data_IF_353771094599
#
_entry.id   IF_353771094599
#
_cell.length_a   1.000
_cell.length_b   1.000
_cell.length_c   1.000
_cell.angle_alpha   90.00
_cell.angle_beta   90.00
_cell.angle_gamma   90.00
#
_symmetry.space_group_name_H-M   'P 1'
#
loop_
_entity.id
_entity.type
_entity.pdbx_description
1 polymer ?
#
# COMPACT_ATOMS: atom_id res chain seq x y z
N UNK A 1 -3.32 22.68 17.63
CA UNK A 1 -4.18 22.60 19.33
C UNK A 1 -3.03 23.67 19.87
N UNK A 2 -1.54 22.68 19.98
CA UNK A 2 -1.19 22.99 20.79
C UNK A 2 -0.61 24.93 20.26
N UNK A 3 0.32 24.82 18.96
CA UNK A 3 1.11 26.13 18.33
C UNK A 3 -0.36 27.27 18.55
N UNK A 4 -1.23 26.85 17.29
CA UNK A 4 -2.44 28.03 17.41
C UNK A 4 -3.44 28.47 18.50
N UNK A 5 -2.96 26.94 19.27
CA UNK A 5 -4.61 27.02 20.54
C UNK A 5 -5.71 26.78 19.78
N UNK A 6 -6.14 25.70 19.36
CA UNK A 6 -7.41 25.46 18.66
C UNK A 6 -7.95 24.52 19.39
N UNK A 7 -9.15 24.91 19.84
CA UNK A 7 -9.88 24.18 20.58
C UNK A 7 -10.12 22.39 20.24
N UNK A 8 -9.71 21.63 20.96
CA UNK A 8 -9.25 19.80 20.90
C UNK A 8 -10.77 19.14 20.20
N UNK A 9 -11.55 20.64 21.02
CA UNK A 9 -13.20 19.25 21.11
C UNK A 9 -13.61 18.76 19.83
N UNK A 10 -13.39 18.58 18.64
CA UNK A 10 -13.88 18.20 17.58
C UNK A 10 -12.35 17.47 16.74
N UNK A 11 -11.37 17.55 17.59
CA UNK A 11 -10.26 16.77 17.07
C UNK A 11 -10.44 15.44 17.17
N UNK A 12 -9.94 14.49 16.30
CA UNK A 12 -10.14 13.12 16.93
C UNK A 12 -8.78 12.56 15.74
N UNK A 13 -8.26 11.40 16.26
CA UNK A 13 -7.09 10.49 16.30
C UNK A 13 -7.72 9.65 15.41
N UNK A 14 -6.97 9.24 13.68
CA UNK A 14 -6.40 7.89 13.32
C UNK A 14 -5.25 7.40 12.70
N UNK A 15 -5.20 6.56 12.25
CA UNK A 15 -4.08 5.81 11.91
C UNK A 15 -4.19 5.96 10.48
N UNK A 16 -5.23 5.88 9.99
CA UNK A 16 -5.32 5.76 8.04
C UNK A 16 -4.68 4.60 7.97
N UNK A 17 -4.17 4.46 6.98
CA UNK A 17 -2.91 3.27 6.50
C UNK A 17 -2.13 3.15 7.68
N UNK A 18 -2.35 1.63 8.05
CA UNK A 18 -0.87 1.50 8.77
C UNK A 18 -0.17 -0.14 8.16
N UNK A 19 0.88 -0.47 8.21
CA UNK A 19 1.60 -1.26 7.97
C UNK A 19 1.93 -2.45 8.33
N UNK A 20 1.90 -3.75 8.33
CA UNK A 20 1.74 -4.76 9.21
C UNK A 20 2.85 -4.63 10.04
N UNK A 21 3.98 -4.27 9.56
CA UNK A 21 5.26 -4.19 10.62
C UNK A 21 5.26 -2.96 11.64
N UNK A 22 4.67 -2.05 11.23
CA UNK A 22 4.38 -0.94 12.28
C UNK A 22 3.25 -1.13 13.02
N UNK A 23 2.19 -2.04 13.13
CA UNK A 23 1.28 -2.52 13.67
C UNK A 23 2.03 -3.33 15.24
N UNK A 24 3.00 -4.53 14.11
CA UNK A 24 3.44 -5.50 15.04
C UNK A 24 4.74 -4.79 16.03
N UNK A 25 5.54 -3.76 15.64
CA UNK A 25 6.08 -3.09 16.08
C UNK A 25 6.14 -1.74 17.12
N UNK A 26 5.30 -0.91 16.41
CA UNK A 26 4.88 0.51 17.63
C UNK A 26 3.38 0.19 17.81
N UNK A 27 2.68 -0.51 17.30
CA UNK A 27 1.42 -0.78 17.91
C UNK A 27 0.38 0.12 16.49
N UNK A 28 -1.01 0.70 16.95
CA UNK A 28 -2.25 0.78 16.32
C UNK A 28 -2.91 2.29 16.81
N UNK A 29 -3.62 2.52 17.57
CA UNK A 29 -4.28 3.69 18.15
C UNK A 29 -3.25 4.73 19.30
N UNK A 30 -2.79 3.49 19.88
CA UNK A 30 -2.15 3.47 21.34
C UNK A 30 -0.88 4.23 20.82
N UNK A 31 -0.46 3.93 19.28
CA UNK A 31 0.98 4.69 18.99
C UNK A 31 1.02 5.57 18.44
N UNK A 32 -0.36 6.21 18.08
CA UNK A 32 -0.78 7.50 17.22
C UNK A 32 -1.55 8.64 18.92
N UNK A 33 -1.38 7.75 19.51
CA UNK A 33 -1.80 8.94 21.14
C UNK A 33 -0.58 9.36 21.49
N UNK A 34 0.61 8.02 21.86
CA UNK A 34 1.91 8.51 21.98
C UNK A 34 2.84 9.14 21.25
N UNK A 35 2.42 9.28 20.04
CA UNK A 35 3.37 10.38 18.92
C UNK A 35 2.56 11.43 19.30
N UNK A 36 1.05 11.66 19.29
CA UNK A 36 0.64 12.69 19.55
C UNK A 36 1.18 13.77 20.73
N UNK A 37 0.91 12.60 21.57
CA UNK A 37 1.77 13.25 23.03
C UNK A 37 3.24 13.61 23.32
N UNK A 38 4.28 13.34 22.96
CA UNK A 38 5.52 13.14 22.26
C UNK A 38 5.39 14.25 21.06
N UNK A 39 4.21 15.12 20.50
CA UNK A 39 4.55 16.46 19.58
C UNK A 39 4.13 17.27 20.89
N UNK A 40 4.14 17.19 21.88
CA UNK A 40 3.32 18.53 22.85
C UNK A 40 1.94 18.41 23.38
N UNK A 41 1.21 17.38 22.73
CA UNK A 41 -0.38 17.33 23.57
C UNK A 41 0.02 16.10 24.74
N UNK A 42 -1.14 17.68 25.57
CA UNK A 42 -1.25 17.04 26.93
C UNK A 42 -1.52 15.72 26.98
N UNK A 43 -1.33 14.66 27.77
CA UNK A 43 -2.23 13.20 27.75
C UNK A 43 -3.51 13.00 27.70
N UNK A 44 -4.17 13.84 28.40
CA UNK A 44 -5.80 13.55 28.58
C UNK A 44 -5.91 14.04 27.50
N UNK A 45 -5.65 15.17 26.89
CA UNK A 45 -6.11 15.35 25.90
C UNK A 45 -5.99 15.10 24.42
N UNK A 46 -5.15 13.90 23.96
CA UNK A 46 -4.62 12.91 23.36
C UNK A 46 -5.62 11.41 23.34
N UNK A 47 -5.97 11.40 24.52
CA UNK A 47 -7.26 10.32 25.12
C UNK A 47 -8.40 10.81 24.78
N UNK A 48 -8.64 12.04 24.88
CA UNK A 48 -9.94 12.49 24.60
C UNK A 48 -10.43 12.48 23.28
N UNK A 49 -9.08 12.77 22.45
CA UNK A 49 -8.91 12.49 20.80
C UNK A 49 -9.43 11.34 20.72
N UNK A 50 -8.73 10.33 21.21
CA UNK A 50 -8.80 8.50 20.97
C UNK A 50 -10.46 8.18 21.27
N UNK A 51 -10.84 9.14 22.18
CA UNK A 51 -12.08 8.36 23.31
C UNK A 51 -13.46 8.95 22.96
N UNK A 52 -13.41 9.97 23.97
CA UNK A 52 -14.95 10.68 24.17
C UNK A 52 -15.24 11.78 22.73
N UNK A 53 -13.93 12.38 22.02
CA UNK A 53 -14.61 13.37 21.39
C UNK A 53 -14.81 12.46 19.85
N UNK A 54 -14.51 11.26 19.40
CA UNK A 54 -14.40 9.97 18.37
C UNK A 54 -15.94 9.53 18.71
N UNK A 55 -16.09 9.26 20.23
CA UNK A 55 -17.92 8.99 20.13
C UNK A 55 -18.85 9.90 19.93
N UNK A 56 -18.56 11.23 20.49
CA UNK A 56 -19.56 11.72 20.26
C UNK A 56 -19.66 12.45 18.81
N UNK A 57 -18.35 12.32 18.14
CA UNK A 57 -18.50 12.53 16.34
C UNK A 57 -19.35 11.48 15.57
N UNK A 58 -19.22 10.55 16.48
CA UNK A 58 -19.93 9.40 15.60
C UNK A 58 -21.51 8.78 16.23
N UNK A 59 -21.98 9.87 17.18
CA UNK A 59 -22.99 9.91 17.77
C UNK A 59 -23.19 9.23 18.93
N UNK A 60 -22.34 8.08 19.69
CA UNK A 60 -21.93 6.71 20.41
C UNK A 60 -21.72 7.39 21.93
N UNK A 61 -21.78 8.56 22.01
CA UNK A 61 -21.20 8.95 23.39
C UNK A 61 -22.30 8.34 24.71
N UNK A 62 -23.29 8.28 24.09
CA UNK A 62 -24.39 7.28 25.34
C UNK A 62 -24.36 5.32 25.65
N UNK A 63 -22.81 5.35 24.66
CA UNK A 63 -22.79 3.53 24.73
C UNK A 63 -20.96 3.66 24.94
N UNK A 64 -20.08 4.24 25.00
CA UNK A 64 -18.93 4.44 24.55
C UNK A 64 -17.92 5.56 24.66
N UNK A 65 -16.69 5.83 24.98
CA UNK A 65 -15.90 6.93 24.36
C UNK A 65 -15.53 7.69 26.22
N UNK A 66 -16.35 7.03 27.08
CA UNK A 66 -16.16 7.36 28.55
C UNK A 66 -16.40 6.33 29.78
N UNK A 67 -15.65 6.63 30.95
CA UNK A 67 -15.74 5.75 32.08
C UNK A 67 -16.87 6.48 32.61
N UNK A 68 -17.85 6.11 32.78
CA UNK A 68 -19.10 6.26 33.50
C UNK A 68 -20.44 5.25 33.17
N UNK A 69 -21.27 5.60 34.50
CA UNK A 69 -22.37 3.94 34.28
C UNK A 69 -23.22 4.32 33.04
N UNK A 70 -23.65 3.26 32.66
CA UNK A 70 -24.60 3.22 31.66
C UNK A 70 -23.63 3.09 30.44
N UNK A 71 -22.10 3.12 30.00
CA UNK A 71 -21.71 2.68 29.03
C UNK A 71 -21.30 1.22 29.23
N UNK A 72 -20.50 0.61 27.65
CA UNK A 72 -19.59 -0.47 27.82
C UNK A 72 -18.73 -0.40 28.51
N UNK A 73 -17.76 -1.06 29.34
CA UNK A 73 -17.34 -1.46 29.87
C UNK A 73 -15.82 -1.62 29.28
N UNK A 74 -15.62 -0.82 28.10
CA UNK A 74 -14.18 -0.69 27.16
C UNK A 74 -13.34 -0.12 27.87
N UNK A 75 -12.01 -0.38 28.39
CA UNK A 75 -11.13 -0.11 29.49
C UNK A 75 -9.80 -0.36 28.81
N UNK A 76 -8.87 0.88 29.11
CA UNK A 76 -7.42 0.12 29.11
C UNK A 76 -7.02 1.01 30.23
N UNK A 77 -6.14 -0.44 31.00
CA UNK A 77 -5.54 0.27 31.98
C UNK A 77 -3.99 0.41 31.97
N UNK A 78 -3.60 1.32 31.71
CA UNK A 78 -2.40 1.58 31.62
C UNK A 78 -1.29 2.02 32.82
N UNK A 79 -0.07 2.02 32.84
CA UNK A 79 0.84 2.10 34.10
C UNK A 79 1.08 3.77 33.63
N UNK A 80 0.96 4.35 32.55
CA UNK A 80 1.33 5.63 32.51
C UNK A 80 0.52 6.27 31.29
N UNK A 81 0.24 7.48 31.60
CA UNK A 81 -0.65 8.06 30.68
C UNK A 81 0.17 8.48 29.39
N UNK A 82 1.79 9.11 29.70
CA UNK A 82 2.74 9.04 28.35
C UNK A 82 3.07 8.01 27.51
N UNK A 83 3.35 7.13 28.56
CA UNK A 83 4.00 6.24 27.09
C UNK A 83 2.94 5.37 26.93
N UNK A 84 1.34 5.52 27.66
CA UNK A 84 0.20 5.05 27.27
C UNK A 84 0.64 3.44 27.03
N UNK A 85 1.08 2.59 27.11
CA UNK A 85 1.60 0.98 26.86
C UNK A 85 -0.11 0.45 27.75
N UNK A 86 -0.65 -0.43 27.34
CA UNK A 86 -2.09 -1.20 27.76
C UNK A 86 -1.20 -2.42 28.39
N UNK A 87 -1.77 -2.43 29.84
CA UNK A 87 -1.56 -3.48 30.69
C UNK A 87 -2.83 -4.43 31.09
N UNK A 88 -3.58 -4.08 30.94
CA UNK A 88 -5.15 -4.39 31.12
C UNK A 88 -5.88 -4.62 30.10
N UNK A 89 -6.50 -4.93 28.94
CA UNK A 89 -7.66 -4.05 28.22
C UNK A 89 -8.84 -5.50 28.42
N UNK A 90 -10.32 -4.58 28.48
CA UNK A 90 -11.15 -4.89 29.15
C UNK A 90 -12.23 -4.48 28.11
N UNK A 91 -13.38 -5.42 27.19
CA UNK A 91 -14.01 -5.31 26.13
C UNK A 91 -14.72 -5.58 26.55
N UNK A 92 -16.26 -4.87 26.86
CA UNK A 92 -17.44 -4.99 27.57
C UNK A 92 -17.31 -5.84 29.01
N UNK A 93 -16.68 -5.53 29.31
CA UNK A 93 -16.47 -5.86 30.59
C UNK A 93 -16.19 -6.96 30.94
N UNK A 94 -15.34 -7.68 30.03
CA UNK A 94 -14.61 -8.96 30.49
C UNK A 94 -13.32 -8.36 29.75
N UNK A 95 -12.17 -9.18 30.81
CA UNK A 95 -10.29 -8.70 30.45
C UNK A 95 -10.33 -10.09 29.58
N UNK A 96 -9.66 -9.02 28.11
CA UNK A 96 -9.51 -9.72 26.62
C UNK A 96 -8.11 -9.75 26.47
N UNK A 97 -7.12 -9.23 27.22
CA UNK A 97 -5.56 -8.74 27.10
C UNK A 97 -5.38 -8.60 28.38
N UNK A 98 -4.02 -9.14 28.67
CA UNK A 98 -2.87 -8.99 29.73
C UNK A 98 -2.05 -8.78 29.71
N UNK A 99 -1.12 -7.77 29.85
CA UNK A 99 0.55 -7.75 29.67
C UNK A 99 0.68 -8.22 28.22
N UNK A 100 0.46 -7.64 27.06
CA UNK A 100 1.06 -7.69 25.58
C UNK A 100 0.10 -9.24 25.48
N UNK A 101 -0.63 -9.84 25.64
CA UNK A 101 -0.98 -10.82 25.38
C UNK A 101 -2.58 -11.52 25.35
N UNK A 102 -3.20 -11.93 24.39
CA UNK A 102 -4.61 -11.80 24.08
C UNK A 102 -4.84 -13.40 25.22
N UNK A 103 -5.63 -13.06 26.27
CA UNK A 103 -6.83 -14.33 26.42
C UNK A 103 -8.20 -14.49 26.50
N UNK A 104 -8.51 -14.53 24.79
CA UNK A 104 -9.85 -14.53 24.59
C UNK A 104 -8.90 -15.63 23.06
N UNK A 105 -9.85 -16.90 22.77
CA UNK A 105 -9.75 -17.10 21.45
C UNK A 105 -10.61 -16.41 20.00
N UNK A 106 -9.79 -15.79 19.31
CA UNK A 106 -10.25 -15.15 18.50
C UNK A 106 -11.27 -16.06 17.62
N UNK A 107 -12.30 -15.85 17.12
CA UNK A 107 -13.12 -16.76 16.14
C UNK A 107 -12.18 -17.24 14.69
N UNK A 108 -12.45 -18.44 14.26
CA UNK A 108 -12.55 -18.64 12.89
C UNK A 108 -12.91 -17.88 12.19
N UNK A 109 -12.81 -17.69 10.60
CA UNK A 109 -13.37 -17.02 9.83
C UNK A 109 -13.74 -17.96 8.75
N UNK A 110 -14.66 -18.60 7.89
CA UNK A 110 -14.13 -19.21 6.44
C UNK A 110 -14.37 -17.75 5.66
N UNK A 111 -13.92 -17.80 4.64
CA UNK A 111 -13.93 -16.82 3.73
C UNK A 111 -14.34 -17.67 2.61
N UNK A 112 -15.60 -17.07 1.79
CA UNK A 112 -16.12 -17.38 0.90
C UNK A 112 -15.00 -17.93 -0.33
N UNK A 113 -15.49 -18.55 -1.44
CA UNK A 113 -14.38 -19.16 -2.61
C UNK A 113 -14.26 -17.63 -3.60
N UNK A 114 -14.81 -16.42 -3.86
CA UNK A 114 -14.82 -15.70 -4.30
C UNK A 114 -14.08 -14.67 -4.19
N UNK A 115 -13.74 -14.95 -2.54
CA UNK A 115 -12.92 -13.84 -2.08
C UNK A 115 -11.37 -14.47 -1.95
N UNK A 116 -11.08 -15.39 -1.94
CA UNK A 116 -10.21 -16.25 -2.40
C UNK A 116 -9.69 -16.56 -3.36
N UNK A 117 -10.62 -16.43 -4.44
CA UNK A 117 -10.10 -16.60 -5.89
C UNK A 117 -10.13 -15.15 -6.47
N UNK A 118 -9.54 -14.63 -5.86
CA UNK A 118 -9.73 -13.19 -6.73
C UNK A 118 -8.85 -12.69 -7.98
N UNK A 119 -7.65 -13.10 -8.00
CA UNK A 119 -6.76 -13.20 -9.20
C UNK A 119 -6.92 -13.83 -10.49
N UNK A 120 -7.74 -12.99 -11.32
CA UNK A 120 -8.23 -13.92 -12.35
C UNK A 120 -7.49 -13.29 -13.59
N UNK A 121 -6.79 -14.19 -13.80
CA UNK A 121 -5.67 -13.82 -15.34
C UNK A 121 -6.64 -14.57 -16.71
N UNK A 122 -6.42 -13.63 -17.47
CA UNK A 122 -7.13 -14.67 -19.06
C UNK A 122 -6.36 -15.74 -18.88
N UNK A 123 -5.15 -15.64 -19.08
CA UNK A 123 -4.16 -16.42 -19.51
C UNK A 123 -2.65 -16.27 -18.89
N UNK A 124 -1.89 -16.97 -18.44
CA UNK A 124 -0.61 -16.92 -18.21
C UNK A 124 0.08 -15.15 -18.87
N UNK A 125 0.64 -14.39 -18.48
CA UNK A 125 1.11 -13.38 -18.82
C UNK A 125 2.56 -13.88 -19.91
N UNK A 126 2.86 -13.01 -20.66
CA UNK A 126 4.26 -13.64 -21.79
C UNK A 126 4.80 -12.38 -21.47
N UNK A 127 6.18 -12.34 -21.89
CA UNK A 127 7.28 -11.19 -22.21
C UNK A 127 6.64 -10.08 -23.05
N UNK A 128 5.95 -10.51 -24.22
CA UNK A 128 5.36 -9.53 -25.19
C UNK A 128 3.73 -9.06 -24.42
N UNK A 129 3.47 -9.41 -23.63
CA UNK A 129 2.54 -8.29 -22.59
C UNK A 129 3.29 -7.19 -22.21
N UNK A 130 4.32 -6.78 -21.67
CA UNK A 130 4.95 -5.92 -21.10
C UNK A 130 6.16 -5.06 -22.08
N UNK A 131 6.22 -5.35 -23.64
CA UNK A 131 6.56 -4.91 -24.25
C UNK A 131 6.33 -3.46 -24.82
N UNK A 132 6.44 -2.56 -24.69
CA UNK A 132 6.30 -0.95 -25.00
C UNK A 132 7.03 -1.18 -26.60
N UNK A 133 5.96 -1.31 -27.60
CA UNK A 133 6.35 -0.99 -29.05
C UNK A 133 6.21 0.18 -29.03
N UNK A 134 7.17 0.50 -30.08
CA UNK A 134 7.22 1.62 -30.63
C UNK A 134 7.88 1.68 -32.19
N UNK A 135 7.89 2.92 -33.08
CA UNK A 135 8.46 2.88 -34.41
C UNK A 135 9.79 2.47 -34.07
N UNK A 136 10.19 1.73 -35.18
CA UNK A 136 12.18 0.92 -34.67
C UNK A 136 12.53 2.43 -35.22
N UNK A 137 13.93 2.96 -34.33
CA UNK A 137 15.04 3.58 -34.25
C UNK A 137 14.67 5.52 -34.47
N UNK A 138 13.34 5.07 -33.53
CA UNK A 138 12.87 6.31 -33.37
C UNK A 138 13.37 7.50 -31.88
N UNK A 139 13.51 8.44 -31.74
CA UNK A 139 13.59 9.49 -30.70
C UNK A 139 11.70 9.88 -30.16
N UNK A 140 11.21 9.49 -29.25
CA UNK A 140 9.45 9.88 -29.32
C UNK A 140 10.08 10.45 -28.03
N UNK A 141 9.03 11.54 -27.21
CA UNK A 141 8.55 12.00 -26.05
C UNK A 141 7.53 10.87 -25.65
N UNK A 142 7.91 10.58 -23.97
CA UNK A 142 6.98 9.75 -23.52
C UNK A 142 6.04 10.30 -22.56
N UNK A 143 5.29 10.02 -22.37
CA UNK A 143 4.32 10.72 -21.09
C UNK A 143 4.83 9.55 -19.69
N UNK A 144 5.35 10.25 -18.93
CA UNK A 144 6.25 9.60 -17.82
C UNK A 144 5.49 9.66 -16.11
N UNK A 145 5.34 8.53 -14.98
CA UNK A 145 4.79 9.15 -14.09
C UNK A 145 6.17 9.72 -13.31
N UNK A 146 6.29 10.80 -12.97
CA UNK A 146 7.08 11.09 -12.04
C UNK A 146 6.47 10.73 -10.63
N UNK A 147 7.50 10.38 -9.57
CA UNK A 147 7.18 9.82 -8.30
C UNK A 147 7.85 10.69 -7.53
N UNK A 148 7.42 11.31 -6.55
CA UNK A 148 7.54 12.27 -5.35
C UNK A 148 7.72 11.55 -4.30
N UNK A 149 8.95 10.94 -3.81
CA UNK A 149 8.93 10.43 -2.78
C UNK A 149 8.18 11.29 -0.91
N UNK A 150 7.23 10.20 -0.51
CA UNK A 150 6.58 10.24 0.64
C UNK A 150 5.34 11.16 0.28
N UNK A 151 5.18 11.34 -0.91
CA UNK A 151 3.79 12.08 -1.24
C UNK A 151 2.75 11.45 -2.34
N UNK A 152 2.04 11.14 -2.04
CA UNK A 152 0.59 10.70 -2.91
C UNK A 152 0.63 11.51 -4.17
N UNK A 153 1.21 12.65 -4.45
CA UNK A 153 1.20 13.57 -6.06
C UNK A 153 2.09 12.48 -6.45
N UNK A 154 1.99 12.90 -7.59
CA UNK A 154 2.90 12.60 -8.76
C UNK A 154 3.19 13.64 -10.17
N UNK A 155 4.36 13.27 -10.47
CA UNK A 155 4.53 14.83 -11.87
C UNK A 155 4.12 14.26 -13.03
N UNK A 156 3.83 14.58 -13.73
CA UNK A 156 3.64 14.41 -15.01
C UNK A 156 4.93 15.02 -15.83
N UNK A 157 5.53 13.63 -16.56
CA UNK A 157 7.15 14.41 -17.01
C UNK A 157 7.05 13.98 -18.32
N UNK A 158 7.63 14.50 -19.83
CA UNK A 158 7.53 14.35 -20.66
C UNK A 158 9.18 13.94 -21.24
N UNK A 159 9.51 12.93 -21.39
CA UNK A 159 11.17 12.82 -21.10
C UNK A 159 11.20 11.59 -23.02
N UNK A 160 12.03 13.03 -22.90
CA UNK A 160 13.02 11.48 -24.74
C UNK A 160 13.26 10.41 -24.75
N UNK A 161 12.80 9.41 -25.20
CA UNK A 161 12.98 8.18 -24.89
C UNK A 161 13.41 7.50 -26.61
N UNK A 162 14.43 6.60 -26.72
CA UNK A 162 15.10 6.02 -27.78
C UNK A 162 14.18 4.51 -28.08
N UNK A 163 13.64 4.44 -28.99
CA UNK A 163 12.60 3.14 -29.70
C UNK A 163 14.00 2.11 -30.16
N UNK A 164 14.18 0.90 -29.70
CA UNK A 164 15.63 -0.39 -29.83
C UNK A 164 14.53 -1.02 -30.38
N UNK A 165 15.15 -1.59 -31.64
CA UNK A 165 14.29 -2.84 -32.42
C UNK A 165 12.64 -2.83 -32.45
N UNK A 166 12.03 -2.02 -32.51
CA UNK A 166 10.83 -1.32 -32.14
C UNK A 166 10.53 -1.52 -31.07
N UNK A 167 11.18 -1.26 -29.71
CA UNK A 167 10.55 -0.97 -28.60
C UNK A 167 11.58 -0.06 -27.54
N UNK A 168 10.69 0.28 -26.75
CA UNK A 168 11.62 1.46 -25.87
C UNK A 168 11.52 1.00 -24.50
N UNK A 169 12.68 0.37 -23.93
CA UNK A 169 12.83 -0.44 -23.02
C UNK A 169 13.01 0.76 -21.80
N UNK A 170 12.79 0.14 -20.33
CA UNK A 170 13.61 0.69 -19.38
C UNK A 170 14.59 0.85 -19.59
N UNK A 171 14.99 2.33 -18.05
CA UNK A 171 17.04 2.77 -18.36
C UNK A 171 16.79 3.24 -17.17
N UNK A 172 17.58 2.47 -16.56
CA UNK A 172 18.45 2.51 -14.83
C UNK A 172 19.27 3.39 -15.00
N UNK A 173 19.80 3.90 -15.99
CA UNK A 173 20.45 4.73 -15.49
C UNK A 173 19.91 6.71 -15.48
N UNK A 174 18.71 6.74 -16.18
CA UNK A 174 17.63 7.75 -15.89
C UNK A 174 16.66 7.73 -15.03
N UNK A 175 17.34 6.42 -14.33
CA UNK A 175 16.07 5.66 -13.28
C UNK A 175 14.62 5.61 -13.72
N UNK A 176 14.52 5.48 -15.28
CA UNK A 176 13.65 5.34 -15.74
C UNK A 176 13.06 3.56 -15.90
N UNK A 177 12.07 2.89 -15.39
CA UNK A 177 11.47 1.85 -15.25
C UNK A 177 10.08 1.38 -16.19
N UNK A 178 9.61 0.03 -16.14
CA UNK A 178 8.35 0.45 -16.89
C UNK A 178 7.41 -0.49 -15.73
N UNK A 179 6.12 0.40 -16.22
CA UNK A 179 5.02 0.14 -15.00
C UNK A 179 3.71 -0.57 -15.83
N UNK A 180 3.40 -1.92 -15.77
CA UNK A 180 2.18 -2.67 -15.69
C UNK A 180 0.62 -2.36 -15.07
N UNK A 181 -0.08 -1.73 -15.81
CA UNK A 181 -1.57 -2.67 -15.09
C UNK A 181 -2.20 -3.65 -15.59
N UNK A 182 -2.62 -4.83 -14.94
CA UNK A 182 -3.15 -5.98 -15.31
C UNK A 182 -4.22 -6.12 -15.12
N UNK A 183 -5.38 -5.99 -15.96
CA UNK A 183 -6.73 -6.54 -15.20
C UNK A 183 -7.16 -7.59 -15.08
N UNK A 184 -7.44 -8.00 -13.85
CA UNK A 184 -7.51 -9.12 -12.55
C UNK A 184 -8.73 -9.39 -12.42
N UNK A 185 -9.81 -8.45 -12.19
CA UNK A 185 -11.26 -8.86 -11.77
C UNK A 185 -12.10 -10.05 -12.61
N UNK A 186 -12.00 -9.67 -13.92
CA UNK A 186 -12.80 -9.84 -14.77
C UNK A 186 -12.16 -10.91 -15.92
N UNK A 187 -11.25 -11.25 -15.91
CA UNK A 187 -9.97 -11.56 -16.66
C UNK A 187 -10.28 -11.20 -18.31
N UNK A 188 -9.92 -10.53 -18.36
CA UNK A 188 -10.55 -9.76 -19.51
C UNK A 188 -9.50 -9.88 -20.35
N UNK A 189 -8.08 -9.73 -20.07
CA UNK A 189 -7.10 -9.79 -20.56
C UNK A 189 -6.13 -8.36 -20.99
N UNK A 190 -7.09 -7.32 -20.38
CA UNK A 190 -6.25 -6.21 -20.34
C UNK A 190 -4.69 -5.96 -19.30
N UNK A 191 -4.33 -5.12 -20.16
CA UNK A 191 -2.82 -4.94 -20.01
C UNK A 191 -2.46 -3.82 -20.60
N UNK A 192 -2.05 -2.47 -19.55
CA UNK A 192 -2.02 -0.91 -19.67
C UNK A 192 -0.33 -1.15 -19.42
N UNK A 193 0.34 -0.73 -20.00
CA UNK A 193 1.95 -0.32 -20.34
C UNK A 193 2.44 1.28 -20.21
N UNK A 194 3.20 1.58 -19.27
CA UNK A 194 3.41 2.96 -18.84
C UNK A 194 4.79 3.15 -18.42
N UNK A 195 5.43 4.20 -18.52
CA UNK A 195 6.91 4.69 -18.40
C UNK A 195 6.67 4.83 -16.54
N UNK A 196 7.58 4.83 -15.73
CA UNK A 196 7.48 5.69 -14.21
C UNK A 196 9.04 5.81 -13.58
N UNK A 197 9.71 6.83 -13.48
CA UNK A 197 10.91 7.93 -13.07
C UNK A 197 10.42 7.98 -11.06
N UNK A 198 11.62 7.36 -10.63
CA UNK A 198 11.50 7.61 -9.10
C UNK A 198 11.75 6.54 -8.10
N UNK A 199 11.96 5.09 -8.95
CA UNK A 199 12.09 4.17 -7.82
C UNK A 199 13.59 3.72 -7.76
N UNK A 200 14.78 4.32 -8.43
CA UNK A 200 15.79 3.89 -8.48
C UNK A 200 16.25 2.19 -8.74
N UNK A 201 15.99 1.76 -9.46
CA UNK A 201 15.62 0.03 -9.86
C UNK A 201 16.74 0.30 -10.51
N UNK A 202 17.99 -0.73 -10.34
CA UNK A 202 19.22 -0.73 -10.80
C UNK A 202 19.42 -2.14 -11.02
N UNK A 203 18.74 -3.31 -10.89
CA UNK A 203 18.93 -4.74 -11.14
C UNK A 203 18.02 -4.94 -12.13
N UNK A 204 18.67 -5.93 -13.25
CA UNK A 204 17.45 -6.77 -13.67
C UNK A 204 16.38 -7.61 -13.16
N UNK A 205 14.65 -6.76 -12.18
CA UNK A 205 14.38 -6.85 -11.80
C UNK A 205 12.81 -6.67 -11.73
N UNK A 206 11.91 -7.39 -11.05
CA UNK A 206 10.35 -6.62 -10.72
C UNK A 206 9.69 -6.83 -9.63
N UNK A 207 8.63 -5.85 -9.84
CA UNK A 207 8.00 -6.18 -8.41
C UNK A 207 6.17 -6.13 -8.70
N UNK A 208 5.43 -7.20 -8.29
CA UNK A 208 4.13 -7.35 -8.66
C UNK A 208 3.68 -7.34 -7.17
N UNK A 209 2.37 -6.31 -7.60
CA UNK A 209 1.32 -6.05 -6.63
C UNK A 209 0.25 -5.89 -6.75
N UNK A 210 -0.92 -6.65 -5.73
CA UNK A 210 -2.40 -6.69 -6.19
C UNK A 210 -3.07 -5.87 -5.36
N UNK A 211 -2.22 -5.26 -4.29
CA UNK A 211 -2.28 -3.72 -3.60
C UNK A 211 -2.13 -2.73 -4.41
N UNK A 212 -3.20 -2.12 -5.21
CA UNK A 212 -2.98 -0.68 -5.93
C UNK A 212 -3.76 0.23 -5.60
N UNK A 213 -4.13 0.75 -4.80
CA UNK A 213 -5.13 1.99 -4.92
C UNK A 213 -6.05 2.55 -5.94
N UNK A 214 -7.44 2.94 -5.88
CA UNK A 214 -8.31 2.06 -5.74
C UNK A 214 -9.19 0.83 -6.29
N UNK A 215 -8.47 0.20 -7.74
CA UNK A 215 -9.09 -0.35 -8.09
C UNK A 215 -8.64 -1.69 -8.28
N UNK A 216 -7.60 -1.73 -7.51
CA UNK A 216 -6.69 -2.95 -6.63
C UNK A 216 -6.59 -4.31 -8.16
N UNK A 217 -6.04 -3.66 -8.98
CA UNK A 217 -5.73 -4.18 -10.48
C UNK A 217 -4.34 -4.73 -9.69
N UNK A 218 -3.49 -6.04 -10.92
CA UNK A 218 -2.14 -6.00 -10.86
C UNK A 218 -1.27 -5.13 -11.34
N UNK A 219 -0.48 -4.43 -10.65
CA UNK A 219 1.05 -3.71 -10.58
C UNK A 219 1.65 -3.92 -10.95
N UNK A 220 2.89 -4.28 -11.74
CA UNK A 220 4.05 -4.71 -12.05
C UNK A 220 4.92 -3.93 -12.46
N UNK A 221 5.87 -3.32 -11.11
CA UNK A 221 6.98 -2.12 -12.03
C UNK A 221 8.24 -3.26 -12.12
N UNK A 222 9.28 -2.92 -12.96
CA UNK A 222 10.19 -3.52 -13.67
C UNK A 222 11.06 -3.17 -14.32
N UNK A 223 12.63 -3.73 -14.61
CA UNK A 223 13.67 -2.84 -15.88
C UNK A 223 13.57 -3.58 -16.84
N UNK A 224 12.95 -4.79 -16.53
CA UNK A 224 13.32 -5.93 -18.42
C UNK A 224 11.41 -6.76 -17.99
N UNK A 225 11.57 -7.27 -19.23
CA UNK A 225 9.80 -7.77 -19.82
C UNK A 225 9.88 -9.23 -19.34
N UNK A 226 10.99 -10.03 -19.06
CA UNK A 226 11.04 -11.21 -18.72
C UNK A 226 10.84 -11.04 -17.13
N UNK A 227 11.79 -10.69 -16.20
CA UNK A 227 11.64 -10.23 -15.06
C UNK A 227 9.78 -10.17 -14.44
N UNK A 228 9.16 -9.04 -15.66
CA UNK A 228 7.69 -8.24 -15.01
C UNK A 228 6.68 -9.43 -15.77
N UNK A 229 7.21 -10.61 -16.41
CA UNK A 229 6.25 -11.68 -16.51
C UNK A 229 6.73 -12.77 -15.69
N UNK A 230 7.25 -13.09 -15.39
CA UNK A 230 7.72 -13.87 -14.20
C UNK A 230 7.51 -13.67 -12.37
N UNK A 231 7.11 -12.04 -12.15
CA UNK A 231 6.91 -11.52 -11.31
C UNK A 231 5.58 -11.33 -11.09
N UNK A 232 4.37 -11.11 -12.36
CA UNK A 232 3.07 -11.08 -12.28
C UNK A 232 2.23 -12.54 -12.31
N UNK A 233 3.23 -13.55 -13.07
CA UNK A 233 2.62 -14.79 -13.01
C UNK A 233 2.83 -15.47 -11.52
N UNK A 234 4.03 -15.55 -11.31
CA UNK A 234 4.19 -15.91 -9.73
C UNK A 234 3.18 -15.42 -9.11
N UNK A 235 2.92 -13.98 -8.69
CA UNK A 235 1.90 -13.31 -7.87
C UNK A 235 0.52 -13.90 -8.09
N UNK A 236 0.32 -14.20 -9.45
CA UNK A 236 -1.21 -14.82 -9.65
C UNK A 236 -1.33 -16.45 -8.85
N UNK A 237 0.11 -16.58 -9.28
CA UNK A 237 -0.25 -18.50 -8.06
C UNK A 237 -0.29 -18.14 -7.04
N UNK A 238 0.27 -17.59 -6.21
CA UNK A 238 0.11 -16.78 -4.36
C UNK A 238 -1.27 -16.46 -4.44
N UNK A 239 -2.09 -16.39 -5.61
CA UNK A 239 -3.62 -15.35 -4.85
C UNK A 239 -3.72 -13.85 -4.66
N UNK A 240 -2.55 -13.52 -4.84
CA UNK A 240 -2.17 -11.99 -4.44
C UNK A 240 -1.64 -11.75 -3.61
N UNK A 241 -1.28 -9.98 -3.25
CA UNK A 241 -0.03 -9.95 -2.47
C UNK A 241 0.90 -9.01 -3.30
N UNK A 242 1.96 -9.07 -2.70
CA UNK A 242 3.51 -8.55 -3.13
C UNK A 242 4.31 -9.26 -3.13
N UNK A 243 5.33 -9.61 -4.14
CA UNK A 243 6.45 -9.86 -4.45
C UNK A 243 7.34 -9.56 -5.12
N UNK A 244 8.72 -9.55 -5.16
CA UNK A 244 9.75 -9.27 -5.74
C UNK A 244 10.71 -10.10 -6.67
N UNK A 245 10.47 -10.40 -8.09
CA UNK A 245 11.72 -10.90 -8.94
C UNK A 245 12.72 -10.49 -9.25
N UNK A 246 14.35 -11.03 -8.80
CA UNK A 246 15.62 -10.58 -9.46
C UNK A 246 16.50 -11.43 -9.99
N UNK A 247 16.45 -11.40 -11.18
CA UNK A 247 17.18 -12.27 -12.08
C UNK A 247 16.71 -13.77 -12.38
N UNK A 248 15.26 -13.61 -12.39
CA UNK A 248 14.44 -14.66 -12.33
C UNK A 248 14.11 -15.37 -11.11
N UNK A 249 15.08 -14.84 -9.77
CA UNK A 249 14.40 -15.56 -8.89
C UNK A 249 14.05 -14.77 -7.93
N UNK A 250 12.62 -15.35 -7.51
CA UNK A 250 11.75 -14.85 -6.45
C UNK A 250 12.10 -14.46 -4.58
N UNK A 251 12.96 -12.98 -4.19
CA UNK A 251 13.78 -13.17 -3.62
C UNK A 251 13.01 -12.45 -2.43
N UNK A 252 11.85 -12.32 -2.61
CA UNK A 252 10.62 -11.40 -1.39
C UNK A 252 9.67 -11.58 -1.74
N UNK A 253 8.20 -11.94 -0.91
CA UNK A 253 7.07 -12.77 -1.07
C UNK A 253 6.26 -12.03 -0.08
N UNK A 254 4.87 -11.48 0.11
CA UNK A 254 4.10 -11.68 1.27
C UNK A 254 2.84 -11.90 0.48
N UNK A 255 1.86 -13.29 0.58
CA UNK A 255 0.63 -13.87 0.42
C UNK A 255 -0.25 -13.31 0.59
N UNK A 256 -1.52 -12.30 0.29
CA UNK A 256 -2.75 -11.60 0.54
C UNK A 256 -3.76 -12.32 -0.01
N UNK A 257 -3.96 -13.94 0.29
CA UNK A 257 -4.84 -14.54 -0.29
C UNK A 257 -6.27 -14.12 -0.59
N UNK A 258 -6.76 -12.88 0.81
CA UNK A 258 -7.92 -12.82 0.60
C UNK A 258 -8.57 -11.33 -0.15
N UNK A 259 -8.81 -10.97 -1.17
CA UNK A 259 -9.23 -10.32 -2.30
C UNK A 259 -7.67 -9.64 -3.04
N UNK A 260 -7.08 -10.84 -2.27
CA UNK A 260 -5.40 -10.56 -2.78
C UNK A 260 -5.42 -9.17 -2.46
N UNK A 261 -5.64 -8.64 -0.97
CA UNK A 261 -5.22 -7.46 -0.09
C UNK A 261 -5.02 -7.78 1.40
N UNK A 262 -5.51 -8.70 2.29
CA UNK A 262 -5.40 -9.43 3.15
C UNK A 262 -4.74 -10.48 3.58
N UNK A 263 -4.48 -10.99 4.62
CA UNK A 263 -3.89 -12.04 4.67
C UNK A 263 -4.65 -12.84 5.93
N UNK A 264 -5.01 -14.37 5.88
CA UNK A 264 -5.48 -14.91 7.05
C UNK A 264 -4.58 -15.06 8.55
N UNK A 265 -3.03 -14.86 8.15
CA UNK A 265 -2.01 -15.20 9.13
C UNK A 265 -1.95 -14.07 10.72
N UNK A 266 -1.22 -14.25 11.21
CA UNK A 266 -0.95 -13.12 12.49
C UNK A 266 -0.42 -12.31 11.58
N UNK A 267 -0.14 -11.24 12.22
CA UNK A 267 0.34 -9.71 12.05
C UNK A 267 1.77 -9.98 12.31
N UNK A 268 2.40 -10.81 12.70
CA UNK A 268 3.87 -10.91 12.84
C UNK A 268 4.19 -12.11 11.92
N UNK A 269 3.62 -12.78 11.52
CA UNK A 269 4.17 -13.53 10.27
C UNK A 269 3.92 -12.55 9.18
N UNK A 270 2.87 -11.97 8.68
CA UNK A 270 2.42 -10.90 7.48
C UNK A 270 3.70 -9.58 7.68
N UNK A 271 4.46 -9.45 8.94
CA UNK A 271 5.23 -8.45 8.94
C UNK A 271 6.32 -9.20 8.14
N UNK A 272 6.94 -10.16 8.93
CA UNK A 272 7.77 -10.97 8.21
C UNK A 272 8.06 -10.81 7.14
N UNK A 273 7.34 -11.40 6.61
CA UNK A 273 6.57 -11.88 5.03
C UNK A 273 7.19 -10.47 4.15
N UNK A 274 6.63 -9.62 4.73
CA UNK A 274 6.44 -7.98 3.69
C UNK A 274 8.28 -7.38 3.85
N UNK A 275 8.53 -7.53 5.30
CA UNK A 275 9.90 -7.37 5.08
C UNK A 275 10.69 -7.87 4.26
N UNK A 276 10.65 -9.16 3.81
CA UNK A 276 11.09 -9.79 2.38
C UNK A 276 11.15 -8.60 1.48
N UNK A 277 9.79 -8.28 1.03
CA UNK A 277 9.56 -7.37 -0.25
C UNK A 277 10.39 -5.94 -0.10
N UNK A 278 10.38 -5.51 1.10
CA UNK A 278 11.45 -4.29 1.31
C UNK A 278 12.39 -4.89 1.82
N UNK A 279 13.16 -5.71 1.94
CA UNK A 279 14.54 -5.98 1.77
C UNK A 279 14.85 -6.44 -0.38
N UNK A 280 13.98 -6.92 -0.93
CA UNK A 280 13.74 -6.99 -2.26
C UNK A 280 13.71 -5.96 -2.77
N UNK A 281 12.97 -4.94 -2.71
CA UNK A 281 13.33 -3.38 -3.09
C UNK A 281 15.18 -3.08 -3.38
N UNK A 282 15.46 -3.15 -2.00
CA UNK A 282 16.95 -2.69 -1.29
C UNK A 282 17.77 -3.49 -2.79
N UNK A 283 17.30 -4.91 -2.55
CA UNK A 283 18.40 -5.26 -3.74
C UNK A 283 18.28 -5.25 -5.29
N UNK A 284 16.71 -4.94 -5.49
CA UNK A 284 16.77 -4.11 -6.90
C UNK A 284 17.40 -2.96 -7.11
N UNK A 285 18.15 -1.93 -5.92
CA UNK A 285 18.97 -0.87 -5.88
C UNK A 285 17.90 0.69 -5.51
N UNK A 286 16.40 0.17 -5.36
CA UNK A 286 15.71 0.91 -4.25
C UNK A 286 16.42 1.35 -2.82
N UNK A 287 16.24 2.56 -2.76
CA UNK A 287 16.71 3.49 -1.40
C UNK A 287 15.08 4.07 -0.78
N UNK A 288 14.43 4.42 -1.88
CA UNK A 288 13.04 5.26 -0.96
C UNK A 288 12.46 4.29 0.56
N UNK A 289 12.08 5.08 1.48
CA UNK A 289 11.42 4.81 2.39
C UNK A 289 10.53 3.55 2.08
N UNK A 290 9.32 4.33 1.28
CA UNK A 290 8.17 3.63 1.30
C UNK A 290 7.92 2.85 -0.03
N UNK A 291 8.49 2.30 -0.81
CA UNK A 291 8.59 1.94 -2.35
C UNK A 291 7.07 1.25 -2.71
N UNK A 292 6.79 0.52 -1.74
CA UNK A 292 5.26 -0.10 -1.69
C UNK A 292 4.29 0.48 -1.49
N UNK A 293 4.18 1.69 -0.83
CA UNK A 293 2.90 2.82 -0.41
C UNK A 293 2.83 3.49 -2.00
N UNK A 294 4.50 3.79 -2.28
CA UNK A 294 4.69 4.61 -3.44
C UNK A 294 3.50 3.68 -5.03
N UNK A 295 4.51 2.46 -5.33
CA UNK A 295 4.42 2.13 -6.17
C UNK A 295 2.38 1.44 -5.93
N UNK A 296 1.84 1.43 -4.97
CA UNK A 296 0.32 1.13 -4.93
C UNK A 296 -0.56 2.37 -4.90
N UNK A 297 0.03 3.63 -5.09
CA UNK A 297 -0.43 4.70 -5.50
C UNK A 297 -0.50 5.17 -7.10
N UNK A 298 0.36 4.65 -7.64
CA UNK A 298 0.85 4.30 -9.40
C UNK A 298 -1.17 4.20 -9.94
N UNK A 299 -1.77 3.69 -8.91
CA UNK A 299 -3.06 3.31 -9.78
C UNK A 299 -4.20 4.59 -9.52
N UNK A 300 -3.98 5.38 -8.38
CA UNK A 300 -4.91 6.08 -7.77
C UNK A 300 -5.25 7.54 -8.91
N UNK A 301 -6.25 7.03 -9.73
CA UNK A 301 -6.42 8.15 -10.93
C UNK A 301 -7.51 9.38 -10.11
N UNK A 302 -7.50 9.48 -8.93
CA UNK A 302 -7.86 10.66 -8.08
C UNK A 302 -7.29 11.80 -7.50
N UNK A 303 -5.71 11.63 -7.85
CA UNK A 303 -4.79 11.98 -7.56
C UNK A 303 -3.94 12.83 -8.20
N UNK A 304 -3.81 13.86 -8.41
CA UNK A 304 -2.42 14.60 -9.72
C UNK A 304 -1.54 14.01 -9.59
N UNK A 305 -0.41 14.10 -10.03
CA UNK A 305 -0.90 14.41 -11.85
C UNK A 305 -1.18 13.47 -13.04
N UNK A 306 -0.37 12.50 -13.10
CA UNK A 306 -0.49 11.43 -13.96
C UNK A 306 -0.37 9.94 -12.94
N UNK A 307 -1.22 9.21 -13.66
CA UNK A 307 -1.45 7.88 -12.99
C UNK A 307 -1.70 6.79 -14.18
N UNK A 308 -1.94 5.48 -13.80
CA UNK A 308 -1.82 4.62 -14.91
C UNK A 308 -2.98 3.76 -14.21
N UNK A 309 -4.45 3.51 -15.28
CA UNK A 309 -5.22 2.98 -15.26
C UNK A 309 -5.53 1.42 -15.89
N UNK A 310 -6.56 0.32 -16.01
CA UNK A 310 -7.52 -0.49 -16.51
C UNK A 310 -7.34 0.34 -18.18
N UNK A 311 -7.59 1.97 -18.33
CA UNK A 311 -7.96 2.30 -19.29
C UNK A 311 -6.47 3.09 -20.11
N UNK A 312 -5.44 2.68 -19.57
CA UNK A 312 -4.06 3.30 -20.18
C UNK A 312 -3.82 4.60 -19.08
N UNK A 313 -2.78 5.46 -19.35
CA UNK A 313 -1.96 6.84 -18.57
C UNK A 313 -3.45 7.47 -18.65
N UNK A 314 -3.32 7.98 -17.07
CA UNK A 314 -4.39 8.85 -17.10
C UNK A 314 -4.14 10.58 -16.77
N UNK A 315 -4.62 11.43 -17.52
CA UNK A 315 -3.99 12.75 -16.68
C UNK A 315 -5.12 13.25 -15.83
N UNK A 316 -5.17 13.22 -14.27
CA UNK A 316 -6.17 13.70 -13.47
C UNK A 316 -6.84 14.94 -13.63
N UNK A 317 -5.64 15.66 -13.54
CA UNK A 317 -5.97 17.21 -13.97
C UNK A 317 -7.23 17.37 -14.88
N UNK A 318 -7.19 16.79 -16.42
CA UNK A 318 -7.81 17.37 -17.61
C UNK A 318 -8.82 15.70 -17.68
N UNK A 319 -8.66 15.10 -17.05
CA UNK A 319 -9.52 13.49 -16.76
C UNK A 319 -9.49 13.09 -18.67
N UNK A 320 -7.95 12.88 -19.05
CA UNK A 320 -7.93 12.59 -20.13
C UNK A 320 -7.10 11.06 -20.12
N UNK A 321 -7.29 10.30 -21.43
CA UNK A 321 -6.46 8.89 -21.37
C UNK A 321 -5.55 9.38 -21.78
N UNK A 322 -3.95 9.04 -21.65
CA UNK A 322 -2.83 9.50 -22.72
C UNK A 322 -2.40 8.27 -23.75
N UNK A 323 -1.63 8.79 -24.17
CA UNK A 323 -0.99 7.76 -24.99
C UNK A 323 0.19 7.33 -24.38
N UNK A 324 1.50 6.23 -24.04
CA UNK A 324 2.85 6.36 -23.96
C UNK A 324 3.58 7.22 -24.63
N UNK A 325 3.83 7.54 -25.60
CA UNK A 325 4.35 8.12 -26.84
C UNK A 325 3.80 9.11 -27.53
N UNK A 326 4.42 10.12 -28.02
CA UNK A 326 3.16 11.54 -28.25
C UNK A 326 4.67 11.20 -30.18
#
# INVERSE_FOLDING_TARGET
>A
VTEAHLDPRNLLLCTDDSHSATLVQEGHMDRVVRHAIAQGLAPILAIQMATINTAEHFGLSRELGMIAPGRWADIVLVEDLTNFQAGLVIARGQVVAENGRLLIDLPEVVYPGWALNSVNLKRPLRVEDFRLTAAANSTLTANVIGVIENQAPTRHLRIPVEAQDGEVRADPTNDLAKVALVERHQATGGVQLGLVQGFGLRESCAVATTVAHDSHHMLVLGTDDESMAAAANYLATMGGGQEVVRKGEVIGAVDLPIAGLISNERAEAVARKAETVLAGFRACGCEMNNPNMQLSLLGLVVIPDLRISDQGLVDVNHFQILPVFQ
#
